data_IF_036454239236
#
_entry.id   IF_036454239236
#
_cell.length_a   1.000
_cell.length_b   1.000
_cell.length_c   1.000
_cell.angle_alpha   90.00
_cell.angle_beta   90.00
_cell.angle_gamma   90.00
#
_symmetry.space_group_name_H-M   'P 1'
#
loop_
_entity.id
_entity.type
_entity.pdbx_description
1 polymer ?
#
# COMPACT_ATOMS: atom_id res chain seq x y z
N UNK A 1 -6.18 7.55 44.25
CA UNK A 1 -5.92 8.89 43.26
C UNK A 1 -5.89 8.11 41.83
N UNK A 2 -6.70 7.91 41.02
CA UNK A 2 -6.20 7.58 39.35
C UNK A 2 -6.02 8.82 38.62
N UNK A 3 -4.99 8.78 38.39
CA UNK A 3 -4.71 9.51 37.58
C UNK A 3 -5.16 9.02 36.05
N UNK A 4 -6.20 9.98 35.22
CA UNK A 4 -6.54 9.87 33.96
C UNK A 4 -4.98 10.51 32.84
N UNK A 5 -4.83 9.74 32.63
CA UNK A 5 -3.45 9.85 31.25
C UNK A 5 -4.49 11.00 30.45
N UNK A 6 -4.91 11.95 29.74
CA UNK A 6 -5.31 12.23 28.79
C UNK A 6 -4.49 12.70 27.63
N UNK A 7 -4.28 11.42 26.86
CA UNK A 7 -3.72 11.18 25.20
C UNK A 7 -4.54 12.82 24.71
N UNK A 8 -3.66 13.83 24.97
CA UNK A 8 -3.49 14.93 23.99
C UNK A 8 -3.90 14.92 22.48
N UNK A 9 -5.12 15.04 21.52
CA UNK A 9 -5.08 14.99 20.47
C UNK A 9 -4.17 16.10 19.56
N UNK A 10 -3.81 16.05 18.38
CA UNK A 10 -3.19 16.22 17.79
C UNK A 10 -3.42 17.51 17.39
N UNK A 11 -3.03 19.00 17.26
CA UNK A 11 -3.78 19.76 16.71
C UNK A 11 -4.56 20.21 15.21
N UNK A 12 -5.79 20.60 14.64
CA UNK A 12 -5.99 21.12 13.65
C UNK A 12 -4.77 22.06 13.22
N UNK A 13 -4.13 21.49 12.26
CA UNK A 13 -3.36 22.05 11.03
C UNK A 13 -1.54 20.99 11.37
N UNK A 14 -1.87 20.35 9.71
CA UNK A 14 -0.49 19.43 10.00
C UNK A 14 0.57 20.12 9.56
N UNK A 15 1.67 20.91 10.20
CA UNK A 15 2.97 21.26 9.80
C UNK A 15 3.48 20.45 8.60
N UNK A 16 3.86 21.16 7.92
CA UNK A 16 5.16 20.96 6.92
C UNK A 16 5.99 19.96 7.48
N UNK A 17 6.06 18.68 7.06
CA UNK A 17 6.93 17.09 8.23
C UNK A 17 6.01 16.46 9.32
N UNK A 18 5.07 16.66 9.13
CA UNK A 18 3.87 16.06 10.40
C UNK A 18 3.70 14.54 9.43
N UNK A 19 3.44 13.53 10.18
CA UNK A 19 3.57 12.40 9.92
C UNK A 19 2.18 12.04 9.67
N UNK A 20 1.58 11.55 8.09
CA UNK A 20 0.23 11.54 7.04
C UNK A 20 -0.15 10.10 7.54
N UNK A 21 0.55 8.74 7.48
CA UNK A 21 0.13 7.67 8.33
C UNK A 21 1.04 7.64 9.68
N UNK A 22 0.42 6.96 10.64
CA UNK A 22 0.86 6.80 12.26
C UNK A 22 0.19 4.82 12.38
N UNK A 23 1.73 4.43 12.45
CA UNK A 23 1.34 3.13 12.64
C UNK A 23 2.25 2.94 14.19
N UNK A 24 1.36 2.43 15.29
CA UNK A 24 2.23 2.61 16.67
C UNK A 24 1.76 1.14 17.13
N UNK A 25 2.84 0.75 17.62
CA UNK A 25 2.48 -1.05 18.37
C UNK A 25 1.70 -1.48 17.72
N UNK A 26 1.90 -1.81 16.69
CA UNK A 26 0.84 -2.78 16.01
C UNK A 26 1.09 -4.27 15.95
N UNK A 27 -0.13 -5.05 16.86
CA UNK A 27 -0.14 -6.66 16.92
C UNK A 27 -1.15 -7.75 15.88
N UNK A 28 -0.77 -8.60 15.19
CA UNK A 28 -1.74 -9.01 14.41
C UNK A 28 -1.62 -10.54 14.62
N UNK A 29 -2.93 -11.02 14.12
CA UNK A 29 -2.70 -12.51 14.18
C UNK A 29 -3.30 -13.01 13.23
N UNK A 30 -2.76 -14.47 12.64
CA UNK A 30 -3.75 -14.91 12.54
C UNK A 30 -4.19 -16.35 12.90
N UNK A 31 -5.63 -16.11 13.89
CA UNK A 31 -5.57 -17.13 14.89
C UNK A 31 -4.90 -17.11 15.84
N UNK A 32 -4.21 -18.19 15.95
CA UNK A 32 -3.09 -18.14 17.29
C UNK A 32 -1.77 -17.73 17.21
N UNK A 33 -1.31 -17.52 15.66
CA UNK A 33 -0.37 -17.60 14.98
C UNK A 33 0.45 -15.31 14.88
N UNK A 34 0.72 -15.30 15.67
CA UNK A 34 1.20 -13.97 16.38
C UNK A 34 2.42 -13.63 14.80
N UNK A 35 2.00 -12.78 13.99
CA UNK A 35 3.06 -12.24 12.44
C UNK A 35 3.12 -11.11 12.57
N UNK A 36 2.57 -9.95 13.43
CA UNK A 36 2.98 -8.36 13.65
C UNK A 36 3.53 -8.54 14.64
N UNK A 37 4.31 -8.08 15.18
CA UNK A 37 4.97 -8.26 16.72
C UNK A 37 5.66 -6.83 17.36
N UNK A 38 4.47 -5.85 17.12
CA UNK A 38 5.03 -4.55 17.65
C UNK A 38 5.45 -3.85 16.59
N UNK A 39 5.01 -3.62 15.37
CA UNK A 39 5.57 -2.89 14.09
C UNK A 39 5.18 -1.78 14.53
N UNK A 40 6.04 -0.43 14.61
CA UNK A 40 5.72 1.52 14.38
C UNK A 40 6.38 1.67 13.36
N UNK A 41 5.92 2.84 12.17
CA UNK A 41 6.41 3.59 11.57
C UNK A 41 5.51 4.38 11.37
N UNK A 42 6.15 5.57 10.53
CA UNK A 42 5.37 7.09 10.18
C UNK A 42 5.50 7.25 9.00
N UNK A 43 4.32 7.53 7.98
CA UNK A 43 4.77 7.53 6.65
C UNK A 43 4.02 9.35 6.72
N UNK A 44 5.28 10.05 5.63
CA UNK A 44 5.05 11.25 5.29
C UNK A 44 4.02 11.74 4.11
N UNK A 45 3.25 12.83 3.89
CA UNK A 45 2.57 12.80 3.08
C UNK A 45 2.99 12.91 1.50
N UNK A 46 2.71 12.36 0.55
CA UNK A 46 3.47 12.21 -0.59
C UNK A 46 4.35 11.48 -0.55
N UNK A 47 5.63 11.04 0.63
CA UNK A 47 6.27 9.32 0.73
C UNK A 47 5.89 8.37 -0.23
N UNK A 48 6.85 7.45 -0.92
CA UNK A 48 6.63 6.47 -1.29
C UNK A 48 7.30 5.51 -0.08
N UNK A 49 7.48 4.84 0.55
CA UNK A 49 7.66 4.00 1.71
C UNK A 49 7.98 2.76 1.00
N UNK A 50 9.01 1.78 1.20
CA UNK A 50 9.14 0.41 1.02
C UNK A 50 9.06 -0.50 2.04
N UNK A 51 8.25 -1.24 2.37
CA UNK A 51 8.50 -2.31 3.73
C UNK A 51 8.56 -3.60 2.67
N UNK A 52 10.17 -3.67 3.28
CA UNK A 52 10.91 -5.05 2.88
C UNK A 52 11.28 -6.59 3.76
N UNK A 53 11.61 -7.11 3.37
CA UNK A 53 11.99 -8.17 4.09
C UNK A 53 11.81 -10.02 3.84
N UNK A 54 12.20 -10.56 3.99
CA UNK A 54 11.97 -12.03 3.33
C UNK A 54 10.74 -12.39 3.65
N UNK A 55 10.18 -13.53 2.84
CA UNK A 55 9.07 -14.23 3.14
C UNK A 55 8.78 -14.60 4.47
N UNK A 56 7.35 -14.32 4.45
CA UNK A 56 7.28 -15.06 5.97
C UNK A 56 7.41 -13.11 7.35
N UNK A 57 8.02 -12.49 6.79
CA UNK A 57 8.35 -11.53 7.68
C UNK A 57 7.35 -10.43 8.28
N UNK A 58 5.93 -10.34 7.57
CA UNK A 58 4.71 -10.01 8.28
C UNK A 58 4.89 -8.61 6.92
N UNK A 59 5.15 -8.52 6.41
CA UNK A 59 5.15 -7.78 5.31
C UNK A 59 3.41 -7.35 4.80
N UNK A 60 3.13 -8.11 3.97
CA UNK A 60 1.30 -8.49 3.71
C UNK A 60 0.47 -7.87 5.17
N UNK A 61 0.93 -8.82 5.94
CA UNK A 61 0.20 -9.04 6.91
C UNK A 61 0.18 -7.68 7.93
N UNK A 62 1.42 -6.97 7.92
CA UNK A 62 1.11 -5.10 8.39
C UNK A 62 0.11 -4.12 7.10
N UNK A 63 0.40 -4.52 5.91
CA UNK A 63 -0.05 -3.88 5.05
C UNK A 63 -1.69 -3.94 4.85
N UNK A 64 -2.38 -4.91 5.14
CA UNK A 64 -3.31 -5.82 5.88
C UNK A 64 -4.26 -4.93 6.90
N UNK A 65 -3.17 -5.12 7.76
CA UNK A 65 -3.80 -4.38 9.52
C UNK A 65 -3.89 -3.11 9.33
N UNK A 66 -3.12 -2.03 8.08
CA UNK A 66 -3.29 -0.65 7.94
C UNK A 66 -4.61 -0.93 6.56
N UNK A 67 -4.70 -1.45 5.60
CA UNK A 67 -5.89 -1.97 5.42
C UNK A 67 -7.13 -1.88 5.73
N UNK A 68 -7.38 -2.24 7.15
CA UNK A 68 -8.34 -2.90 7.93
C UNK A 68 -8.84 -3.92 7.46
N UNK A 69 -8.41 -4.89 6.33
CA UNK A 69 -9.32 -6.22 6.08
C UNK A 69 -9.14 -7.05 7.39
N UNK A 70 -10.12 -7.96 7.06
CA UNK A 70 -10.55 -8.78 8.20
C UNK A 70 -9.63 -9.76 8.46
N UNK A 71 -8.64 -10.22 8.16
CA UNK A 71 -7.12 -10.93 8.38
C UNK A 71 -6.12 -10.39 7.52
N UNK A 72 -4.89 -10.50 9.00
CA UNK A 72 -4.78 -10.73 10.23
C UNK A 72 -5.81 -9.62 10.84
N UNK A 73 -6.16 -10.52 12.16
CA UNK A 73 -6.80 -9.95 13.43
C UNK A 73 -5.79 -9.05 14.37
N UNK A 74 -5.82 -7.67 13.95
CA UNK A 74 -5.44 -6.36 14.58
C UNK A 74 -6.05 -6.48 16.14
N UNK A 75 -4.59 -7.25 17.31
CA UNK A 75 -5.36 -7.40 18.26
C UNK A 75 -5.05 -5.55 19.79
N UNK A 76 -3.72 -5.10 18.97
CA UNK A 76 -3.26 -4.07 19.88
C UNK A 76 -2.35 -3.17 19.03
N UNK A 77 -2.55 -1.74 19.24
CA UNK A 77 -1.84 -0.94 19.22
C UNK A 77 -3.18 -0.14 17.73
N UNK A 78 -2.38 1.15 17.29
CA UNK A 78 -3.07 2.45 16.88
C UNK A 78 -2.58 2.72 15.75
N UNK A 79 -3.60 2.50 14.70
CA UNK A 79 -3.01 2.77 13.27
C UNK A 79 -4.47 4.45 12.74
N UNK A 80 -3.13 5.65 12.78
CA UNK A 80 -4.11 6.73 12.46
C UNK A 80 -3.43 7.46 10.64
N UNK A 81 -5.00 7.43 10.05
CA UNK A 81 -4.43 8.48 9.07
C UNK A 81 -4.89 9.57 9.17
N UNK A 82 -4.07 10.81 8.69
CA UNK A 82 -4.27 12.27 9.47
C UNK A 82 -4.88 11.82 10.69
N UNK A 83 -6.04 12.86 11.15
CA UNK A 83 -6.73 12.89 12.38
C UNK A 83 -7.50 11.81 12.49
N UNK A 84 -7.77 11.00 11.86
CA UNK A 84 -8.37 9.60 12.29
C UNK A 84 -8.05 8.34 12.10
N UNK A 85 -9.04 7.57 13.39
CA UNK A 85 -8.09 6.37 13.98
C UNK A 85 -8.74 5.00 13.28
N UNK A 86 -7.90 5.10 12.18
CA UNK A 86 -8.18 3.81 11.27
C UNK A 86 -8.34 2.69 11.93
N UNK A 87 -7.22 2.44 12.92
CA UNK A 87 -7.73 1.26 13.82
C UNK A 87 -8.78 0.72 14.58
N UNK A 88 -9.79 1.88 14.41
CA UNK A 88 -11.44 1.58 15.30
C UNK A 88 -12.33 1.34 13.99
N UNK A 89 -11.86 1.40 12.75
CA UNK A 89 -12.85 1.03 11.25
C UNK A 89 -12.69 0.26 10.88
N UNK A 90 -13.92 -0.02 10.75
CA UNK A 90 -14.16 -1.41 9.20
C UNK A 90 -13.44 -1.20 7.62
N UNK A 91 -13.16 -2.24 7.71
CA UNK A 91 -12.30 -2.35 5.89
C UNK A 91 -13.52 -1.17 5.22
N UNK A 92 -14.49 -1.21 5.18
CA UNK A 92 -15.51 -0.35 4.20
C UNK A 92 -15.19 1.12 4.50
N UNK A 93 -15.06 1.28 5.96
CA UNK A 93 -14.88 2.97 6.47
C UNK A 93 -13.55 3.19 5.74
N UNK A 94 -12.21 2.47 6.50
CA UNK A 94 -11.25 2.94 5.80
C UNK A 94 -11.12 2.89 4.39
N UNK A 95 -11.73 2.11 3.55
CA UNK A 95 -11.46 2.33 2.01
C UNK A 95 -12.31 3.87 1.74
N UNK A 96 -13.42 4.11 2.23
CA UNK A 96 -13.76 5.42 1.95
C UNK A 96 -13.63 6.28 2.90
N UNK A 97 -12.24 6.29 3.10
CA UNK A 97 -11.41 7.61 4.23
C UNK A 97 -10.38 7.35 3.31
N UNK A 98 -10.14 6.67 1.95
CA UNK A 98 -9.00 7.02 0.65
C UNK A 98 -8.13 5.91 1.42
N UNK A 99 -8.34 4.57 1.89
CA UNK A 99 -7.04 3.67 1.93
C UNK A 99 -7.59 2.67 0.49
N UNK A 100 -6.74 2.50 -0.05
CA UNK A 100 -7.18 1.70 -1.11
C UNK A 100 -6.02 0.58 -0.85
N UNK A 101 -5.98 -0.66 -1.40
CA UNK A 101 -5.18 -1.69 -1.11
C UNK A 101 -5.24 -2.21 -2.69
N UNK A 102 -4.33 -2.67 -3.19
CA UNK A 102 -4.37 -3.49 -4.14
C UNK A 102 -3.14 -4.65 -3.95
N UNK A 103 -4.09 -5.95 -3.67
CA UNK A 103 -3.68 -7.41 -3.03
C UNK A 103 -2.41 -7.69 -4.33
N UNK A 104 -1.43 -9.09 -3.95
CA UNK A 104 -0.75 -9.50 -4.93
C UNK A 104 -1.67 -10.21 -5.65
N UNK A 105 -3.35 -10.94 -5.12
CA UNK A 105 -4.15 -11.88 -6.42
C UNK A 105 -4.93 -10.66 -7.13
N UNK A 106 -4.38 -9.56 -7.59
CA UNK A 106 -5.43 -8.62 -8.15
C UNK A 106 -6.40 -8.43 -7.79
N UNK A 107 -7.09 -9.37 -8.05
CA UNK A 107 -8.94 -9.44 -7.82
C UNK A 107 -9.37 -8.77 -8.36
N UNK A 108 -9.17 -9.49 -10.26
CA UNK A 108 -10.03 -8.75 -10.92
C UNK A 108 -11.28 -9.43 -10.88
N UNK A 109 -12.07 -9.06 -11.42
CA UNK A 109 -13.50 -9.16 -11.36
C UNK A 109 -14.05 -10.16 -12.47
N UNK A 110 -14.64 -11.04 -12.53
CA UNK A 110 -14.85 -11.89 -13.25
C UNK A 110 -16.00 -11.84 -14.23
N UNK A 111 -16.33 -11.80 -15.52
CA UNK A 111 -17.64 -11.58 -15.98
C UNK A 111 -17.79 -10.24 -16.67
N UNK A 112 -17.10 -9.31 -16.17
CA UNK A 112 -16.66 -8.01 -16.54
C UNK A 112 -15.66 -7.53 -16.99
N UNK A 113 -16.18 -6.59 -17.93
CA UNK A 113 -14.91 -5.82 -18.80
C UNK A 113 -14.22 -4.52 -17.90
N UNK A 114 -12.96 -4.32 -18.38
CA UNK A 114 -12.19 -3.19 -18.19
C UNK A 114 -12.95 -1.92 -17.69
N UNK A 115 -13.82 -1.69 -18.63
CA UNK A 115 -14.40 -0.05 -18.22
C UNK A 115 -15.22 -0.89 -17.30
N UNK A 116 -16.46 -1.83 -16.42
CA UNK A 116 -17.33 -1.82 -15.88
C UNK A 116 -16.47 -2.53 -14.30
N UNK A 117 -14.97 -2.89 -14.85
CA UNK A 117 -14.21 -3.34 -13.62
C UNK A 117 -14.03 -1.65 -12.99
N UNK A 118 -14.03 -0.91 -13.71
CA UNK A 118 -13.64 0.91 -13.22
C UNK A 118 -14.77 1.13 -12.78
N UNK A 119 -15.95 1.04 -13.39
CA UNK A 119 -17.29 1.53 -13.11
C UNK A 119 -17.71 1.09 -11.91
N UNK A 120 -17.63 -0.11 -11.28
CA UNK A 120 -18.12 -0.75 -10.42
C UNK A 120 -16.96 -0.18 -9.34
N UNK A 121 -15.79 0.33 -9.32
CA UNK A 121 -14.94 1.15 -8.62
C UNK A 121 -15.59 2.09 -8.02
N UNK A 122 -16.37 3.27 -9.01
CA UNK A 122 -16.94 4.37 -8.90
C UNK A 122 -18.38 4.53 -8.53
N UNK A 123 -18.61 3.04 -8.45
CA UNK A 123 -20.59 2.95 -8.06
C UNK A 123 -20.82 4.07 -6.55
N UNK A 124 -20.15 3.97 -5.66
CA UNK A 124 -20.66 5.19 -4.66
C UNK A 124 -19.12 5.98 -4.25
N UNK A 125 -19.61 7.00 -3.75
CA UNK A 125 -18.84 8.12 -2.99
C UNK A 125 -17.67 7.87 -1.73
N UNK A 126 -16.29 8.51 -1.55
CA UNK A 126 -15.91 9.42 -2.66
C UNK A 126 -15.69 8.49 -4.02
N UNK A 127 -15.58 9.56 -5.56
CA UNK A 127 -14.88 8.64 -6.73
C UNK A 127 -13.35 9.76 -6.65
N UNK A 128 -12.57 9.18 -7.54
CA UNK A 128 -11.65 9.80 -7.48
C UNK A 128 -11.59 9.90 -8.89
N UNK A 129 -10.02 9.26 -9.47
CA UNK A 129 -9.77 9.70 -10.61
C UNK A 129 -10.90 9.46 -12.12
N UNK A 130 -11.64 10.22 -12.99
CA UNK A 130 -12.19 9.45 -14.20
C UNK A 130 -11.61 8.70 -15.02
N UNK A 131 -12.30 7.66 -15.76
CA UNK A 131 -11.68 7.31 -16.83
C UNK A 131 -11.08 7.38 -17.87
N UNK A 132 -11.45 8.94 -18.27
CA UNK A 132 -10.58 9.14 -18.93
C UNK A 132 -9.27 9.69 -18.65
N UNK A 133 -9.10 10.08 -17.48
CA UNK A 133 -7.39 10.10 -16.57
C UNK A 133 -6.85 8.93 -16.76
N UNK A 134 -7.79 8.00 -16.43
CA UNK A 134 -7.29 6.55 -15.92
C UNK A 134 -6.84 5.69 -17.06
N UNK A 135 -7.65 6.43 -18.27
CA UNK A 135 -6.81 5.48 -19.46
C UNK A 135 -5.92 6.53 -20.49
N UNK A 136 -5.90 7.53 -19.58
CA UNK A 136 -4.66 8.37 -20.27
C UNK A 136 -3.10 8.03 -19.35
N UNK A 137 -3.41 7.62 -18.07
CA UNK A 137 -2.39 6.64 -17.74
C UNK A 137 -1.82 5.30 -18.10
N UNK A 138 -3.10 4.50 -18.23
CA UNK A 138 -2.99 3.31 -18.95
C UNK A 138 -3.45 2.95 -20.14
N UNK A 139 -2.99 3.58 -21.20
CA UNK A 139 -3.42 3.37 -22.63
C UNK A 139 -4.15 2.23 -22.99
N UNK A 140 -2.57 0.85 -23.19
CA UNK A 140 -3.83 -0.43 -22.93
C UNK A 140 -4.69 -0.84 -22.57
N UNK A 141 -4.90 0.02 -21.46
CA UNK A 141 -6.58 -0.75 -21.16
C UNK A 141 -7.51 0.31 -21.11
N UNK A 142 -7.12 1.70 -21.95
CA UNK A 142 -8.07 2.31 -22.82
C UNK A 142 -8.95 1.56 -24.75
N UNK A 143 -7.58 1.04 -25.27
CA UNK A 143 -7.58 0.06 -26.20
C UNK A 143 -8.41 -1.04 -26.02
N UNK A 144 -8.32 -1.81 -24.64
CA UNK A 144 -9.03 -2.63 -23.99
C UNK A 144 -10.18 -2.96 -23.28
N UNK A 145 -10.84 -1.66 -23.03
CA UNK A 145 -11.84 -1.49 -22.60
C UNK A 145 -13.06 -2.09 -22.74
N UNK A 146 -13.34 -2.72 -23.79
CA UNK A 146 -14.61 -3.46 -23.87
C UNK A 146 -14.34 -5.30 -23.39
N UNK A 147 -12.85 -5.19 -23.44
CA UNK A 147 -12.14 -6.96 -23.11
C UNK A 147 -12.53 -7.24 -22.04
N UNK A 148 -13.23 -8.36 -21.59
CA UNK A 148 -13.32 -8.82 -20.31
C UNK A 148 -11.90 -9.10 -19.53
N UNK A 149 -11.75 -8.58 -17.93
CA UNK A 149 -10.96 -8.40 -17.28
C UNK A 149 -10.00 -9.37 -17.12
N UNK A 150 -10.51 -10.54 -17.03
CA UNK A 150 -9.72 -11.57 -16.43
C UNK A 150 -9.08 -12.41 -17.70
N UNK A 151 -9.15 -12.00 -18.85
CA UNK A 151 -8.45 -12.38 -20.20
C UNK A 151 -7.47 -11.35 -20.74
N UNK A 152 -7.33 -10.50 -19.68
CA UNK A 152 -5.94 -9.79 -19.79
C UNK A 152 -4.79 -10.37 -19.99
N UNK A 153 -3.66 -10.10 -20.30
CA UNK A 153 -2.36 -10.63 -19.73
C UNK A 153 -1.62 -10.46 -18.19
N UNK A 154 -1.29 -10.80 -17.41
CA UNK A 154 -0.96 -10.75 -15.75
C UNK A 154 -0.65 -9.28 -15.84
N UNK A 155 0.20 -8.54 -16.72
CA UNK A 155 0.70 -7.31 -16.03
C UNK A 155 -0.83 -6.42 -16.28
N UNK A 156 -1.58 -6.54 -17.85
CA UNK A 156 -2.56 -5.68 -17.81
C UNK A 156 -3.75 -5.92 -16.68
N UNK A 157 -3.81 -7.20 -16.19
CA UNK A 157 -4.87 -7.34 -15.31
C UNK A 157 -4.10 -7.20 -13.48
N UNK A 158 -2.83 -6.17 -13.40
CA UNK A 158 -2.17 -5.79 -12.37
C UNK A 158 -2.23 -3.76 -12.92
N UNK A 159 -2.50 -3.57 -14.01
CA UNK A 159 -2.69 -2.40 -14.28
C UNK A 159 -4.12 -2.14 -14.51
N UNK A 160 -4.78 -3.00 -14.56
CA UNK A 160 -6.43 -2.80 -13.84
C UNK A 160 -6.77 -2.72 -12.36
N UNK A 161 -5.91 -3.96 -11.24
CA UNK A 161 -6.26 -3.53 -10.29
C UNK A 161 -5.72 -2.26 -9.55
N UNK A 162 -4.55 -1.74 -10.17
CA UNK A 162 -4.29 -0.58 -9.95
C UNK A 162 -4.87 0.71 -10.14
N UNK A 163 -5.67 0.59 -11.53
CA UNK A 163 -6.39 1.18 -11.79
C UNK A 163 -7.92 1.73 -11.07
N UNK A 164 -8.37 0.51 -10.91
CA UNK A 164 -9.50 0.39 -9.85
C UNK A 164 -9.28 1.01 -8.43
N UNK A 165 -8.21 1.12 -7.76
CA UNK A 165 -7.58 1.77 -6.52
C UNK A 165 -7.66 3.30 -7.22
N UNK A 166 -7.38 3.72 -7.78
CA UNK A 166 -6.79 5.27 -8.26
C UNK A 166 -8.66 5.75 -8.99
N UNK A 167 -9.28 4.62 -9.29
CA UNK A 167 -11.02 5.25 -9.35
C UNK A 167 -11.65 5.31 -8.60
N UNK A 168 -11.09 5.25 -7.53
CA UNK A 168 -11.90 5.78 -5.50
C UNK A 168 -10.75 7.31 -5.49
N UNK A 169 -11.58 7.58 -4.78
CA UNK A 169 -10.75 9.36 -4.10
C UNK A 169 -9.60 8.48 -2.78
N UNK A 170 -8.70 8.36 -3.36
CA UNK A 170 -7.20 7.66 -2.85
C UNK A 170 -6.25 8.64 -2.09
N UNK A 171 -6.15 8.71 -0.16
CA UNK A 171 -5.14 9.05 0.24
C UNK A 171 -4.20 8.72 0.26
N UNK A 172 -4.09 7.06 0.81
CA UNK A 172 -2.98 6.53 1.02
C UNK A 172 -2.80 5.21 0.35
N UNK A 173 -2.33 5.12 -0.44
CA UNK A 173 -1.97 4.37 -1.64
C UNK A 173 -0.93 2.44 -1.20
N UNK A 174 -1.60 1.41 -1.00
CA UNK A 174 -1.11 0.31 -0.84
C UNK A 174 -0.84 -0.72 -1.55
N UNK A 175 0.15 -1.08 -1.68
CA UNK A 175 0.71 -2.09 -2.91
C UNK A 175 1.05 -3.25 -2.45
N UNK A 176 0.87 -4.68 -2.65
CA UNK A 176 0.78 -6.10 -2.19
C UNK A 176 1.78 -6.56 -3.43
N UNK A 177 3.15 -6.34 -3.16
CA UNK A 177 4.24 -7.60 -4.44
C UNK A 177 3.51 -7.27 -6.03
N UNK A 178 3.54 -5.64 -5.89
CA UNK A 178 2.82 -5.17 -7.53
C UNK A 178 3.47 -5.71 -8.57
N UNK A 179 4.72 -6.42 -8.16
CA UNK A 179 5.53 -7.01 -9.39
C UNK A 179 5.66 -8.24 -9.81
N UNK A 180 4.90 -9.07 -8.80
CA UNK A 180 5.21 -10.56 -8.68
C UNK A 180 5.12 -11.19 -10.31
N UNK A 181 5.44 -12.22 -10.49
CA UNK A 181 5.22 -12.98 -11.86
C UNK A 181 5.23 -12.58 -12.81
N UNK A 182 5.29 -11.26 -13.11
CA UNK A 182 5.46 -10.30 -14.36
C UNK A 182 7.28 -10.41 -14.93
N UNK A 183 6.45 -9.99 -16.16
CA UNK A 183 8.10 -10.24 -16.91
C UNK A 183 8.75 -8.99 -16.81
N UNK A 184 9.93 -8.90 -17.13
CA UNK A 184 10.48 -7.47 -16.70
C UNK A 184 9.94 -6.15 -17.43
N UNK A 185 9.73 -6.14 -18.87
CA UNK A 185 9.40 -5.42 -19.07
C UNK A 185 8.25 -4.64 -19.05
N UNK A 186 7.31 -5.59 -18.33
CA UNK A 186 5.99 -5.22 -17.61
C UNK A 186 6.02 -4.75 -16.30
N UNK A 187 7.34 -5.21 -15.81
CA UNK A 187 7.67 -4.29 -14.08
C UNK A 187 8.19 -2.80 -14.93
N UNK A 188 8.63 -2.81 -15.89
CA UNK A 188 9.12 -1.37 -16.37
C UNK A 188 7.61 -0.39 -16.36
N UNK A 189 6.91 -1.16 -16.82
CA UNK A 189 6.16 -0.51 -17.57
C UNK A 189 4.77 0.26 -16.30
N UNK A 190 4.96 -1.19 -14.99
CA UNK A 190 4.40 -0.56 -13.79
C UNK A 190 5.42 0.50 -12.78
N UNK A 191 6.69 0.55 -12.85
CA UNK A 191 7.43 1.10 -11.96
C UNK A 191 6.93 2.50 -12.95
N UNK A 192 7.28 3.08 -14.26
CA UNK A 192 7.28 4.34 -14.51
C UNK A 192 5.89 5.21 -14.37
N UNK A 193 4.93 3.61 -14.21
CA UNK A 193 3.13 4.50 -13.47
C UNK A 193 3.19 5.01 -12.35
N UNK A 194 4.18 3.82 -11.36
CA UNK A 194 4.47 4.46 -10.28
C UNK A 194 5.27 5.43 -10.02
N UNK A 195 5.93 5.62 -10.75
CA UNK A 195 6.76 7.37 -11.04
C UNK A 195 5.57 8.60 -11.27
N UNK A 196 4.68 8.08 -11.74
CA UNK A 196 3.86 9.46 -12.17
C UNK A 196 3.18 9.20 -11.33
N UNK A 197 2.72 8.64 -10.45
CA UNK A 197 1.67 8.72 -9.31
C UNK A 197 2.75 9.45 -8.22
N UNK A 198 4.02 9.38 -8.00
CA UNK A 198 4.77 9.70 -6.89
C UNK A 198 4.84 10.89 -7.16
N UNK A 199 4.83 11.85 -8.54
CA UNK A 199 4.85 12.83 -9.27
C UNK A 199 3.44 13.46 -8.47
N UNK A 200 2.56 13.05 -8.35
CA UNK A 200 1.40 13.76 -8.26
C UNK A 200 1.04 14.12 -6.77
N UNK A 201 1.84 13.59 -6.01
CA UNK A 201 2.45 13.25 -4.30
C UNK A 201 1.46 12.35 -3.63
N UNK A 202 1.01 11.53 -4.30
CA UNK A 202 0.14 10.49 -3.76
C UNK A 202 1.01 9.69 -2.84
N UNK A 203 0.36 9.83 -1.50
CA UNK A 203 1.18 9.05 -0.08
C UNK A 203 1.31 7.47 -0.45
N UNK A 204 2.13 6.71 -0.80
CA UNK A 204 2.34 5.30 -1.19
C UNK A 204 3.31 4.53 -0.19
N UNK A 205 2.80 3.15 0.25
CA UNK A 205 3.22 1.86 1.03
C UNK A 205 3.65 1.11 -0.15
N UNK A 206 4.31 1.06 -0.49
CA UNK A 206 4.83 -0.45 -1.66
C UNK A 206 5.52 -1.73 -0.72
N UNK A 207 5.05 -2.67 -0.58
CA UNK A 207 5.61 -3.91 -0.21
C UNK A 207 6.00 -5.05 -1.43
N UNK A 208 7.60 -5.37 -1.00
CA UNK A 208 7.94 -6.05 -2.32
C UNK A 208 8.94 -7.05 -1.69
N UNK A 209 9.21 -8.06 -2.59
CA UNK A 209 10.01 -8.92 -2.68
C UNK A 209 11.49 -8.67 -3.50
N UNK A 210 11.18 -7.91 -4.49
CA UNK A 210 11.83 -7.46 -5.20
C UNK A 210 12.57 -5.95 -4.70
N UNK A 211 13.53 -6.28 -3.62
CA UNK A 211 13.93 -5.36 -2.63
C UNK A 211 14.54 -4.02 -3.37
N UNK A 212 15.38 -4.37 -4.41
CA UNK A 212 16.26 -3.24 -5.68
C UNK A 212 14.80 -2.59 -6.13
N UNK A 213 14.37 -2.81 -6.70
CA UNK A 213 12.88 -2.40 -7.76
C UNK A 213 12.52 -1.36 -7.02
N UNK A 214 11.79 -2.06 -5.65
CA UNK A 214 11.29 -1.13 -4.50
C UNK A 214 11.83 0.26 -4.62
N UNK A 215 13.46 -0.15 -3.96
CA UNK A 215 14.25 0.82 -2.84
C UNK A 215 14.62 1.95 -4.50
N UNK A 216 14.24 1.59 -5.50
CA UNK A 216 14.71 2.74 -6.44
C UNK A 216 13.45 3.36 -6.30
N UNK A 217 12.31 3.35 -6.46
CA UNK A 217 10.70 3.94 -6.51
C UNK A 217 11.02 4.73 -4.82
N UNK A 218 11.23 4.05 -3.80
CA UNK A 218 10.79 4.83 -2.48
C UNK A 218 12.01 5.75 -1.86
N UNK A 219 11.34 6.39 -1.47
CA UNK A 219 12.21 7.88 -0.60
C UNK A 219 12.71 6.81 0.75
N UNK A 220 11.98 6.34 1.49
CA UNK A 220 12.20 5.16 2.78
C UNK A 220 11.69 4.21 2.61
N UNK A 221 12.79 3.31 3.35
CA UNK A 221 12.56 1.88 3.44
C UNK A 221 12.58 1.61 5.15
N UNK A 222 11.52 0.56 5.49
CA UNK A 222 11.84 -0.11 6.49
C UNK A 222 12.00 -1.69 5.69
N UNK A 223 12.26 -2.61 6.85
CA UNK A 223 12.89 -3.79 7.22
C UNK A 223 12.13 -4.24 7.97
N UNK A 224 11.27 -5.23 7.68
CA UNK A 224 11.13 -6.10 8.93
C UNK A 224 12.10 -7.72 8.49
N UNK A 225 11.49 -8.17 9.87
CA UNK A 225 12.16 -9.52 10.10
C UNK A 225 11.37 -10.01 11.26
N UNK A 226 10.66 -11.06 10.65
CA UNK A 226 9.82 -12.01 11.95
C UNK A 226 9.07 -11.05 12.66
N UNK A 227 7.93 -10.24 11.94
CA UNK A 227 7.38 -9.74 12.73
C UNK A 227 7.85 -8.24 13.16
N UNK A 228 8.64 -7.55 13.01
CA UNK A 228 9.63 -6.50 13.99
C UNK A 228 9.92 -5.49 12.92
N UNK A 229 10.02 -4.71 13.37
CA UNK A 229 11.40 -3.54 12.58
C UNK A 229 12.63 -3.61 13.15
N UNK A 230 13.36 -3.68 12.08
CA UNK A 230 14.28 -4.22 12.18
C UNK A 230 15.41 -3.03 11.49
N UNK A 231 14.77 -2.10 10.59
CA UNK A 231 15.67 -1.06 10.06
C UNK A 231 14.14 -0.09 9.72
N UNK A 232 14.96 1.02 9.39
CA UNK A 232 13.63 1.81 9.36
C UNK A 232 14.89 3.19 8.89
N UNK A 233 15.37 3.82 7.41
CA UNK A 233 16.18 4.69 7.09
C UNK A 233 15.68 5.09 6.02
N UNK A 234 16.84 6.06 4.74
CA UNK A 234 16.37 6.03 3.72
C UNK A 234 16.47 5.05 2.82
N UNK A 235 15.53 4.62 1.59
CA UNK A 235 15.84 3.84 0.42
C UNK A 235 17.47 3.67 0.07
N UNK A 236 18.16 4.89 0.29
CA UNK A 236 19.15 5.15 -0.48
C UNK A 236 20.22 4.29 0.26
N UNK A 237 20.16 4.68 2.03
CA UNK A 237 21.08 4.11 2.84
C UNK A 237 21.34 2.27 2.23
N UNK A 238 19.79 1.69 2.37
CA UNK A 238 19.69 0.37 2.35
C UNK A 238 20.19 -0.20 0.63
N UNK A 239 20.09 0.50 -0.45
CA UNK A 239 21.14 0.28 -1.93
C UNK A 239 22.50 0.20 -1.58
N UNK A 240 22.90 1.69 -0.48
CA UNK A 240 24.66 1.60 -0.48
C UNK A 240 24.87 0.33 -0.10
N UNK A 241 24.43 -0.35 1.29
CA UNK A 241 24.83 -1.67 2.10
C UNK A 241 24.03 -2.61 2.00
N UNK A 242 25.34 -3.49 0.92
CA UNK A 242 25.46 -4.74 0.93
C UNK A 242 25.47 -5.18 2.00
N UNK A 243 25.53 -5.48 3.21
CA UNK A 243 25.75 -6.25 4.60
C UNK A 243 24.21 -6.36 4.61
N UNK A 244 23.41 -5.37 5.37
CA UNK A 244 22.58 -5.10 5.07
C UNK A 244 21.09 -5.83 4.31
N UNK A 245 21.59 -5.73 2.97
CA UNK A 245 20.61 -6.36 1.72
C UNK A 245 20.67 -7.47 2.59
N UNK A 246 22.00 -8.08 2.21
CA UNK A 246 22.09 -9.81 2.36
C UNK A 246 21.53 -10.79 3.75
N UNK A 247 21.98 -9.76 4.89
CA UNK A 247 21.02 -10.00 6.09
C UNK A 247 19.85 -10.61 6.19
N UNK A 248 19.38 -9.31 5.17
CA UNK A 248 17.66 -8.88 5.84
C UNK A 248 16.83 -9.52 4.32
N UNK A 249 17.41 -9.25 2.71
CA UNK A 249 16.43 -9.27 2.20
C UNK A 249 16.74 -10.58 0.83
N UNK A 250 18.28 -10.81 1.26
CA UNK A 250 18.61 -12.26 0.39
C UNK A 250 19.16 -11.66 -1.19
N UNK A 251 19.69 -10.49 -1.01
CA UNK A 251 19.87 -9.60 -2.78
C UNK A 251 21.18 -8.78 -1.97
#
# INVERSE_FOLDING_TARGET
>A
VTTTDTLERPGTKTPEGAPFLIVRDIHAYYGESYIVQGVSFEVRKGEILALLGRNGAGKTSTLRSVARVGTPDLKQGEIWLEDAPVHKMKAHEAARHGIALVPEDRRIIAGLSVEENLDLAQIAPPIGWSKERIFELFPRLGERRRQEGVTLSGGEQQMLAVARALARDVKLFLLDEPYEGLAPVIVQEIERTLEQIKEIGLTTVIVEQNAIAALHLADRAIILDMGQVVFDGSAREVLDNPELREQYLAV
#
